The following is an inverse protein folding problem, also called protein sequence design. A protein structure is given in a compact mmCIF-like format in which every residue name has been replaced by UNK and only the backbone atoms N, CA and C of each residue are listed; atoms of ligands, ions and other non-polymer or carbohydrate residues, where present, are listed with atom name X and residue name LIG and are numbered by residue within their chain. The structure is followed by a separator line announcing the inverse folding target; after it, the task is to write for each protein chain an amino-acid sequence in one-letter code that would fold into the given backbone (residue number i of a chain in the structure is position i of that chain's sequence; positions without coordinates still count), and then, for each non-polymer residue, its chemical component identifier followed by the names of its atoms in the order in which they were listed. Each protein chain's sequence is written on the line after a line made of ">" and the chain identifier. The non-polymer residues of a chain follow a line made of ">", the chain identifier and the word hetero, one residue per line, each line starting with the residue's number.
data_IF_879363165438
#
_entry.id   IF_879363165438
#
_cell.length_a   1.000
_cell.length_b   1.000
_cell.length_c   1.000
_cell.angle_alpha   90.00
_cell.angle_beta   90.00
_cell.angle_gamma   90.00
#
_symmetry.space_group_name_H-M   'P 1'
#
loop_
_entity.id
_entity.type
_entity.pdbx_description
1 polymer ?
#
# COMPACT_ATOMS: atom_id res chain seq x y z
N UNK A 1 28.98 -0.56 37.41
CA UNK A 1 28.33 -1.54 36.88
C UNK A 1 27.21 -1.12 36.13
N UNK A 2 26.98 0.07 35.48
CA UNK A 2 25.64 0.03 35.27
C UNK A 2 26.28 0.00 33.35
N UNK A 3 27.24 0.25 33.27
CA UNK A 3 27.75 0.11 31.63
C UNK A 3 27.92 -1.56 31.54
N UNK A 4 28.72 -2.09 32.01
CA UNK A 4 28.87 -3.74 31.82
C UNK A 4 27.05 -4.32 31.86
N UNK A 5 26.13 -4.06 32.02
CA UNK A 5 25.04 -4.58 32.29
C UNK A 5 24.07 -4.02 30.66
N UNK A 6 24.70 -2.88 30.34
CA UNK A 6 24.06 -2.06 28.98
C UNK A 6 24.90 -3.47 28.03
N UNK A 7 25.82 -3.27 27.90
CA UNK A 7 26.42 -4.50 27.05
C UNK A 7 26.47 -5.27 26.79
N UNK A 8 25.89 -6.05 28.06
CA UNK A 8 25.33 -7.56 28.30
C UNK A 8 24.34 -7.96 27.62
N UNK A 9 22.93 -6.88 27.78
CA UNK A 9 21.81 -7.03 27.16
C UNK A 9 21.75 -6.87 25.84
N UNK A 10 22.70 -5.87 25.57
CA UNK A 10 22.71 -5.47 23.61
C UNK A 10 23.41 -6.63 23.13
N UNK A 11 24.44 -7.58 23.42
CA UNK A 11 25.09 -8.90 22.94
C UNK A 11 23.91 -9.79 23.42
N UNK A 12 23.38 -10.07 24.22
CA UNK A 12 22.64 -11.09 24.69
C UNK A 12 21.48 -10.58 23.34
N UNK A 13 20.53 -9.70 23.59
CA UNK A 13 19.59 -9.08 22.46
C UNK A 13 19.95 -9.43 21.16
N UNK A 14 21.50 -9.22 20.48
CA UNK A 14 21.90 -9.25 19.17
C UNK A 14 22.01 -10.74 18.65
N UNK A 15 22.66 -11.65 19.64
CA UNK A 15 22.55 -13.31 19.60
C UNK A 15 21.18 -13.84 19.59
N UNK A 16 20.70 -13.37 19.92
CA UNK A 16 19.23 -14.57 20.87
C UNK A 16 18.20 -13.80 19.58
N UNK A 17 18.37 -12.72 18.79
CA UNK A 17 17.11 -12.18 17.98
C UNK A 17 16.16 -12.67 17.86
N UNK A 18 17.04 -13.50 16.98
CA UNK A 18 16.11 -15.05 16.29
C UNK A 18 14.85 -15.72 16.96
N UNK A 19 15.24 -16.11 17.95
CA UNK A 19 14.37 -17.06 19.29
C UNK A 19 13.56 -15.99 19.88
N UNK A 20 14.41 -14.92 20.86
CA UNK A 20 13.38 -13.63 21.04
C UNK A 20 11.87 -13.35 20.10
N UNK A 21 12.40 -13.20 18.75
CA UNK A 21 11.14 -12.52 17.88
C UNK A 21 10.14 -14.30 17.62
N UNK A 22 10.90 -15.63 17.53
CA UNK A 22 9.83 -16.64 17.40
C UNK A 22 8.90 -16.36 18.59
N UNK A 23 9.69 -16.95 19.77
CA UNK A 23 9.10 -17.16 20.96
C UNK A 23 8.09 -15.67 21.14
N UNK A 24 7.94 -14.67 20.78
CA UNK A 24 7.27 -13.51 20.75
C UNK A 24 6.02 -13.88 19.98
N UNK A 25 5.94 -14.17 18.63
CA UNK A 25 5.61 -14.78 17.53
C UNK A 25 4.32 -15.71 18.21
N UNK A 26 4.73 -16.84 18.67
CA UNK A 26 4.50 -18.18 19.46
C UNK A 26 3.55 -17.64 20.92
N UNK A 27 4.02 -16.48 21.78
CA UNK A 27 3.32 -15.68 22.67
C UNK A 27 2.03 -15.10 21.85
N UNK A 28 2.45 -14.56 21.24
CA UNK A 28 0.95 -13.62 20.04
C UNK A 28 -0.09 -14.41 20.01
N UNK A 29 0.27 -15.86 19.00
CA UNK A 29 -0.69 -17.04 19.06
C UNK A 29 -1.24 -17.69 19.96
N UNK A 30 -0.75 -17.93 20.97
CA UNK A 30 -1.09 -18.48 22.58
C UNK A 30 -1.95 -17.59 22.61
N UNK A 31 -1.61 -16.18 23.27
CA UNK A 31 -2.53 -14.78 23.98
C UNK A 31 -3.64 -14.77 22.72
N UNK A 32 -3.52 -14.65 21.36
CA UNK A 32 -5.21 -15.26 20.19
C UNK A 32 -5.52 -16.06 21.07
N UNK A 33 -5.36 -17.60 20.89
CA UNK A 33 -5.97 -18.16 21.21
C UNK A 33 -6.83 -18.83 22.03
N UNK A 34 -5.92 -18.29 22.99
CA UNK A 34 -5.98 -19.32 24.57
C UNK A 34 -7.01 -17.49 25.45
N UNK A 35 -6.99 -16.14 25.56
CA UNK A 35 -6.89 -15.50 25.59
C UNK A 35 -8.06 -14.51 24.99
N UNK A 36 -7.32 -13.64 23.59
CA UNK A 36 -7.94 -12.65 22.83
C UNK A 36 -9.66 -13.36 22.25
N UNK A 37 -9.52 -14.09 21.58
CA UNK A 37 -10.45 -15.63 20.98
C UNK A 37 -11.32 -15.51 21.72
N UNK A 38 -11.68 -15.46 23.60
CA UNK A 38 -12.50 -15.79 24.12
C UNK A 38 -13.30 -14.93 24.53
N UNK A 39 -12.70 -13.50 24.57
CA UNK A 39 -13.49 -12.07 24.65
C UNK A 39 -14.00 -11.96 23.28
N UNK A 40 -13.46 -11.88 22.38
CA UNK A 40 -14.26 -12.26 21.03
C UNK A 40 -15.43 -13.03 20.64
N UNK A 41 -15.39 -13.73 21.20
CA UNK A 41 -16.54 -14.51 21.15
C UNK A 41 -18.02 -14.22 22.25
N UNK A 42 -17.21 -13.65 23.60
CA UNK A 42 -18.03 -12.85 24.15
C UNK A 42 -18.58 -11.78 24.27
N UNK A 43 -17.75 -10.89 23.23
CA UNK A 43 -18.18 -9.58 22.34
C UNK A 43 -19.39 -9.58 21.57
N UNK A 44 -19.71 -10.84 21.04
CA UNK A 44 -20.85 -11.48 19.86
C UNK A 44 -21.90 -12.48 20.71
N UNK A 45 -21.62 -12.74 21.51
CA UNK A 45 -22.69 -13.47 22.76
C UNK A 45 -23.65 -12.25 23.22
N UNK A 46 -25.22 -12.77 22.73
CA UNK A 46 -26.08 -11.78 22.41
C UNK A 46 -26.50 -11.80 24.43
N UNK A 47 -25.89 -12.97 25.02
CA UNK A 47 -26.43 -12.97 26.46
C UNK A 47 -25.28 -12.77 27.36
N UNK A 48 -24.11 -12.01 26.85
CA UNK A 48 -22.66 -11.63 27.42
C UNK A 48 -22.16 -10.56 27.34
N UNK A 49 -22.69 -9.41 26.28
CA UNK A 49 -21.77 -8.17 25.63
C UNK A 49 -22.04 -7.38 26.37
N UNK A 50 -22.19 -7.71 27.99
CA UNK A 50 -22.63 -6.66 28.84
C UNK A 50 -21.20 -7.11 29.85
N UNK A 51 -20.82 -8.16 29.74
CA UNK A 51 -19.98 -8.54 30.64
C UNK A 51 -18.42 -8.14 30.33
N UNK A 52 -17.87 -7.77 29.07
CA UNK A 52 -16.57 -7.41 28.92
C UNK A 52 -16.70 -5.97 28.23
N UNK A 53 -16.85 -4.81 29.14
CA UNK A 53 -17.06 -3.53 29.11
C UNK A 53 -15.51 -3.19 28.49
N UNK A 54 -14.59 -3.16 28.80
CA UNK A 54 -13.30 -2.73 28.29
C UNK A 54 -12.71 -3.52 27.19
N UNK A 55 -13.13 -4.37 26.67
CA UNK A 55 -13.01 -4.51 25.18
C UNK A 55 -13.66 -4.44 24.14
N UNK A 56 -15.15 -4.42 24.57
CA UNK A 56 -15.94 -3.77 24.07
C UNK A 56 -15.66 -2.23 23.84
N UNK A 57 -15.01 -1.26 24.47
CA UNK A 57 -14.66 -0.01 24.32
C UNK A 57 -13.70 -0.28 23.96
N UNK A 58 -12.44 -0.79 23.44
CA UNK A 58 -11.50 -0.95 23.23
C UNK A 58 -11.78 -1.43 20.68
N UNK A 59 -12.97 -2.26 21.05
CA UNK A 59 -12.91 -2.36 19.88
C UNK A 59 -14.09 -1.33 19.08
N UNK A 60 -14.62 -1.08 19.91
CA UNK A 60 -15.29 0.37 19.17
C UNK A 60 -15.01 1.62 18.89
N UNK A 61 -13.55 1.60 19.89
CA UNK A 61 -12.58 2.64 19.79
C UNK A 61 -12.38 2.99 18.67
N UNK A 62 -11.40 1.56 17.90
CA UNK A 62 -10.77 1.34 17.13
C UNK A 62 -11.26 1.10 15.46
N UNK A 63 -12.78 0.44 15.75
CA UNK A 63 -13.64 0.39 14.74
C UNK A 63 -15.13 0.40 14.93
N UNK A 64 -15.13 1.90 15.11
CA UNK A 64 -16.60 1.96 15.70
C UNK A 64 -17.72 1.79 14.14
N UNK A 65 -16.92 1.25 13.08
CA UNK A 65 -18.00 0.66 12.24
C UNK A 65 -18.76 -0.70 12.61
N UNK A 66 -18.34 -1.29 13.65
CA UNK A 66 -18.78 -3.08 13.78
C UNK A 66 -19.84 -3.02 14.44
N UNK A 67 -20.65 -1.70 15.38
CA UNK A 67 -21.60 -1.75 15.99
C UNK A 67 -22.62 -1.67 14.23
N UNK A 68 -22.21 -0.86 13.27
CA UNK A 68 -23.21 -1.19 12.15
C UNK A 68 -22.91 -2.65 11.39
N UNK A 69 -22.15 -2.96 11.11
CA UNK A 69 -21.42 -4.34 10.93
C UNK A 69 -22.52 -5.78 11.16
N UNK A 70 -22.17 -5.10 12.62
CA UNK A 70 -23.49 -6.24 13.37
C UNK A 70 -24.92 -6.79 12.92
N UNK A 71 -25.57 -5.86 12.68
CA UNK A 71 -26.79 -6.54 12.18
C UNK A 71 -26.33 -6.59 10.47
N UNK A 72 -25.57 -6.66 9.87
CA UNK A 72 -25.45 -7.14 8.64
C UNK A 72 -24.48 -8.71 8.57
N UNK A 73 -23.77 -8.56 9.30
CA UNK A 73 -23.19 -10.26 9.38
C UNK A 73 -23.24 -10.76 10.62
N UNK A 74 -23.24 -12.34 10.45
CA UNK A 74 -23.47 -13.19 11.82
C UNK A 74 -22.15 -13.00 12.54
N UNK A 75 -22.33 -13.42 14.11
CA UNK A 75 -21.35 -12.95 14.72
C UNK A 75 -20.08 -14.15 14.27
N UNK A 76 -20.14 -15.15 13.89
CA UNK A 76 -19.44 -16.46 13.03
C UNK A 76 -18.22 -15.49 12.09
N UNK A 77 -18.93 -14.87 11.36
CA UNK A 77 -18.05 -14.07 10.30
C UNK A 77 -17.01 -13.25 10.45
N UNK A 78 -17.39 -12.55 11.80
CA UNK A 78 -16.70 -11.51 12.75
C UNK A 78 -15.36 -12.28 13.50
N UNK A 79 -15.87 -13.60 14.02
CA UNK A 79 -14.87 -15.13 14.44
C UNK A 79 -14.01 -14.91 13.91
N UNK A 80 -14.20 -15.95 12.52
CA UNK A 80 -13.34 -16.20 11.31
C UNK A 80 -12.36 -15.53 10.97
N UNK A 81 -12.84 -13.53 10.61
CA UNK A 81 -12.09 -13.29 10.06
C UNK A 81 -11.46 -12.29 11.48
N UNK A 82 -11.71 -13.01 12.62
CA UNK A 82 -9.82 -12.35 13.50
C UNK A 82 -9.37 -13.95 13.59
N UNK A 83 -10.09 -14.88 13.56
CA UNK A 83 -8.93 -15.81 13.37
C UNK A 83 -7.68 -15.84 11.97
N UNK A 84 -8.69 -15.52 11.40
CA UNK A 84 -7.69 -15.35 9.50
C UNK A 84 -6.88 -14.03 10.23
N UNK A 85 -6.80 -13.36 10.93
CA UNK A 85 -5.88 -12.46 10.71
C UNK A 85 -4.32 -12.52 11.47
N UNK A 86 -5.39 -13.52 12.61
CA UNK A 86 -3.93 -14.07 13.60
C UNK A 86 -2.99 -15.10 13.25
N UNK A 87 -3.99 -16.27 12.09
CA UNK A 87 -3.20 -16.86 11.09
C UNK A 87 -2.18 -16.45 9.98
N UNK A 88 -2.74 -14.97 9.64
CA UNK A 88 -2.10 -14.35 8.28
C UNK A 88 -0.80 -13.41 9.13
N UNK A 89 -0.74 -12.93 10.45
CA UNK A 89 -0.02 -12.66 11.34
C UNK A 89 1.32 -13.67 11.58
N UNK A 90 0.59 -15.32 12.20
CA UNK A 90 1.85 -16.48 12.16
C UNK A 90 2.33 -16.19 10.89
N UNK A 91 1.70 -16.22 9.74
CA UNK A 91 2.72 -16.89 8.47
C UNK A 91 3.88 -15.42 8.37
N UNK A 92 2.97 -14.10 8.28
CA UNK A 92 3.83 -13.25 7.65
C UNK A 92 5.06 -13.43 8.69
N UNK A 93 4.53 -13.18 9.96
CA UNK A 93 5.71 -12.34 10.80
C UNK A 93 6.94 -14.68 11.29
N UNK A 94 6.30 -15.30 11.03
CA UNK A 94 7.07 -16.58 10.34
C UNK A 94 8.04 -16.20 9.30
N UNK A 95 7.51 -15.51 8.30
CA UNK A 95 8.55 -15.52 7.22
C UNK A 95 9.86 -14.42 7.24
N UNK A 96 9.09 -12.96 8.09
CA UNK A 96 10.14 -12.47 8.58
C UNK A 96 11.39 -12.62 9.02
N UNK A 97 10.83 -13.38 10.05
CA UNK A 97 11.99 -14.14 11.07
C UNK A 97 12.78 -15.50 10.24
N UNK A 98 12.19 -15.65 9.20
CA UNK A 98 13.83 -16.16 8.04
C UNK A 98 14.63 -15.47 8.17
N UNK A 99 14.05 -13.77 8.06
CA UNK A 99 15.56 -13.21 7.45
C UNK A 99 16.08 -12.83 8.00
N UNK A 100 15.95 -13.36 10.20
CA UNK A 100 16.56 -12.58 11.11
C UNK A 100 17.91 -13.96 11.21
N UNK A 101 17.57 -15.25 10.28
CA UNK A 101 18.84 -16.14 9.93
C UNK A 101 19.70 -15.38 9.23
N UNK A 102 21.44 -15.35 9.69
CA UNK A 102 21.97 -14.47 8.89
C UNK A 102 22.45 -15.08 7.67
N UNK A 103 22.11 -16.39 7.40
CA UNK A 103 22.50 -17.50 5.89
C UNK A 103 21.83 -16.83 5.58
N UNK A 104 20.07 -17.16 5.47
CA UNK A 104 19.34 -16.98 4.83
C UNK A 104 18.88 -15.78 4.66
N UNK A 105 19.05 -14.46 5.28
CA UNK A 105 19.25 -13.19 4.89
C UNK A 105 20.29 -13.06 3.37
N UNK A 106 21.43 -13.17 3.71
CA UNK A 106 22.73 -13.37 3.14
C UNK A 106 22.15 -13.76 1.77
N UNK A 107 21.44 -15.10 1.57
CA UNK A 107 20.87 -15.92 0.22
C UNK A 107 20.26 -15.50 -0.32
N UNK A 108 18.64 -14.26 0.32
CA UNK A 108 17.93 -13.89 -0.40
C UNK A 108 18.80 -12.32 -0.93
N UNK A 109 19.61 -11.95 0.66
CA UNK A 109 19.91 -10.55 -0.64
C UNK A 109 20.50 -10.58 -1.56
N UNK A 110 21.35 -11.92 -1.43
CA UNK A 110 22.23 -11.75 -2.74
C UNK A 110 21.34 -11.84 -4.57
N UNK A 111 20.37 -13.02 -3.94
CA UNK A 111 19.40 -13.19 -5.12
C UNK A 111 18.95 -12.55 -5.47
N UNK A 112 18.40 -10.94 -4.69
CA UNK A 112 17.87 -9.50 -4.86
C UNK A 112 18.52 -9.02 -5.67
N UNK A 113 19.92 -8.91 -4.88
CA UNK A 113 20.96 -7.84 -5.62
C UNK A 113 21.05 -7.97 -7.13
N UNK A 114 21.48 -10.06 -7.26
CA UNK A 114 21.51 -10.40 -8.89
C UNK A 114 20.87 -10.39 -9.62
N UNK A 115 19.38 -10.25 -9.22
CA UNK A 115 18.17 -10.77 -9.84
C UNK A 115 16.99 -9.54 -9.83
N UNK A 116 17.26 -8.51 -8.82
CA UNK A 116 16.04 -7.76 -9.10
C UNK A 116 16.46 -6.69 -9.67
N UNK A 117 15.48 -5.42 -10.17
CA UNK A 117 15.52 -4.20 -10.80
C UNK A 117 16.55 -3.00 -9.93
N UNK A 118 16.79 -3.68 -8.61
CA UNK A 118 17.40 -3.41 -7.26
C UNK A 118 19.12 -2.31 -7.80
N UNK A 119 19.05 -2.38 -9.15
CA UNK A 119 20.71 -1.38 -10.01
C UNK A 119 20.74 -0.41 -10.36
N UNK A 120 19.21 -0.54 -10.85
CA UNK A 120 18.62 0.55 -12.00
C UNK A 120 18.47 1.94 -11.26
N UNK A 121 19.46 2.55 -11.44
CA UNK A 121 19.50 4.25 -11.14
C UNK A 121 18.86 4.84 -12.45
N UNK A 122 17.45 5.83 -12.09
CA UNK A 122 17.01 6.59 -12.82
C UNK A 122 17.82 8.02 -13.18
N UNK A 123 17.81 8.09 -14.49
CA UNK A 123 18.27 9.46 -15.28
C UNK A 123 17.69 10.45 -14.74
N UNK A 124 17.87 11.55 -14.47
CA UNK A 124 17.37 12.87 -13.61
C UNK A 124 16.09 13.40 -14.21
N UNK A 125 16.01 13.50 -15.80
CA UNK A 125 15.08 13.74 -16.65
C UNK A 125 13.48 12.71 -16.47
N UNK A 126 14.20 11.12 -16.43
CA UNK A 126 13.08 10.29 -16.06
C UNK A 126 12.88 10.61 -14.64
N UNK A 127 13.16 10.50 -13.73
CA UNK A 127 12.71 11.31 -12.54
C UNK A 127 11.92 12.38 -12.22
N UNK A 128 12.27 13.63 -12.98
CA UNK A 128 11.46 14.76 -13.26
C UNK A 128 10.03 14.51 -14.01
N UNK A 129 10.12 13.45 -15.28
CA UNK A 129 9.04 13.16 -15.95
C UNK A 129 7.70 12.18 -14.77
N UNK A 130 8.63 11.60 -13.96
CA UNK A 130 7.77 10.99 -12.90
C UNK A 130 7.05 11.68 -12.47
N UNK A 131 7.81 12.85 -11.52
CA UNK A 131 7.24 13.62 -10.41
C UNK A 131 6.20 14.61 -11.48
N UNK A 132 6.43 14.78 -12.05
CA UNK A 132 5.14 15.82 -13.56
C UNK A 132 3.96 14.79 -13.66
N UNK A 133 4.12 13.40 -14.04
CA UNK A 133 3.34 12.73 -14.10
C UNK A 133 2.34 12.36 -12.46
N UNK A 134 3.15 12.65 -11.39
CA UNK A 134 2.82 11.66 -10.32
C UNK A 134 1.40 13.02 -10.14
N UNK A 135 2.56 14.72 -9.95
CA UNK A 135 1.67 15.73 -9.95
C UNK A 135 0.47 15.58 -10.56
N UNK A 136 0.65 15.83 -11.71
CA UNK A 136 -0.76 15.72 -13.20
C UNK A 136 -1.81 14.67 -12.42
N UNK A 137 -1.58 13.09 -12.27
CA UNK A 137 -2.24 12.54 -11.66
C UNK A 137 -2.86 12.76 -10.55
N UNK A 138 -2.22 13.50 -9.41
CA UNK A 138 -3.39 13.78 -8.11
C UNK A 138 -4.70 14.83 -8.70
N UNK A 139 -3.80 15.73 -9.45
CA UNK A 139 -5.00 16.27 -9.51
C UNK A 139 -6.67 16.04 -10.38
N UNK A 140 -5.67 15.01 -11.72
CA UNK A 140 -6.90 14.46 -12.69
C UNK A 140 -7.93 13.44 -11.21
N UNK A 141 -7.08 12.43 -10.38
CA UNK A 141 -7.76 11.68 -9.73
C UNK A 141 -8.36 12.12 -8.71
N UNK A 142 -8.05 13.34 -7.89
CA UNK A 142 -8.41 14.13 -7.04
C UNK A 142 -10.32 14.95 -7.60
N UNK A 143 -10.27 14.79 -9.05
CA UNK A 143 -11.17 15.46 -9.44
C UNK A 143 -12.55 14.39 -9.60
N UNK A 144 -12.37 13.58 -9.59
CA UNK A 144 -13.54 12.25 -9.07
C UNK A 144 -13.68 12.34 -7.68
N UNK A 145 -12.79 12.91 -6.14
CA UNK A 145 -13.30 12.58 -5.75
C UNK A 145 -13.87 14.32 -5.23
N UNK A 146 -13.68 15.14 -6.01
CA UNK A 146 -14.63 16.41 -6.03
C UNK A 146 -16.26 15.72 -5.82
N UNK A 147 -16.55 15.06 -6.83
CA UNK A 147 -17.63 15.07 -7.44
C UNK A 147 -18.44 13.89 -5.97
N UNK A 148 -17.28 12.95 -5.52
CA UNK A 148 -18.35 11.94 -4.53
C UNK A 148 -18.23 12.57 -3.16
N UNK A 149 -17.04 13.44 -2.84
CA UNK A 149 -17.33 14.21 -1.75
C UNK A 149 -17.97 15.30 -1.10
N UNK A 150 -18.75 16.32 -3.09
CA UNK A 150 -19.75 16.57 -3.05
C UNK A 150 -20.99 15.77 -2.52
N UNK A 151 -21.32 15.09 -3.22
CA UNK A 151 -22.73 13.78 -2.66
C UNK A 151 -22.33 13.58 -1.84
N UNK A 152 -21.55 13.14 -1.17
CA UNK A 152 -21.35 12.87 0.23
C UNK A 152 -21.37 13.65 1.55
N UNK A 153 -21.91 15.45 1.24
CA UNK A 153 -21.93 16.00 1.89
C UNK A 153 -23.42 16.18 2.28
N UNK A 154 -24.16 15.60 1.59
CA UNK A 154 -25.59 15.54 1.79
C UNK A 154 -26.01 14.38 2.54
N UNK A 155 -25.03 13.47 3.12
CA UNK A 155 -25.13 12.72 3.76
C UNK A 155 -24.41 12.94 5.14
N UNK A 156 -23.49 13.82 5.16
CA UNK A 156 -22.65 13.98 6.36
C UNK A 156 -23.31 13.79 7.62
N UNK A 157 -23.91 13.82 7.87
CA UNK A 157 -24.40 13.15 9.56
C UNK A 157 -24.44 11.91 9.49
N UNK A 158 -23.99 11.18 8.10
CA UNK A 158 -23.48 9.56 8.96
C UNK A 158 -21.73 9.67 8.82
N UNK A 159 -20.92 11.10 8.45
CA UNK A 159 -19.72 10.69 8.95
C UNK A 159 -19.37 10.23 9.83
N UNK A 160 -18.25 9.49 10.33
CA UNK A 160 -17.81 8.64 11.28
C UNK A 160 -16.44 8.89 11.08
N UNK A 161 -15.35 10.27 11.74
CA UNK A 161 -13.99 9.86 11.27
C UNK A 161 -13.52 8.58 12.13
N UNK A 162 -12.45 8.73 11.66
CA UNK A 162 -11.50 6.88 12.16
C UNK A 162 -9.98 7.46 12.35
N UNK A 163 -9.36 7.30 13.78
CA UNK A 163 -8.03 7.66 13.76
C UNK A 163 -7.59 8.92 13.98
N UNK A 164 -6.57 9.40 13.30
CA UNK A 164 -6.34 11.14 13.23
C UNK A 164 -7.03 11.53 12.35
N UNK A 165 -8.43 11.08 11.15
CA UNK A 165 -9.38 12.20 11.51
C UNK A 165 -10.29 12.75 12.60
N UNK A 166 -10.64 11.86 13.85
CA UNK A 166 -11.01 12.08 15.25
C UNK A 166 -10.51 14.11 15.28
N UNK A 167 -9.43 13.92 15.29
CA UNK A 167 -8.60 14.89 15.44
C UNK A 167 -8.46 16.01 14.61
N UNK A 168 -8.24 15.39 13.12
CA UNK A 168 -7.95 16.84 12.61
C UNK A 168 -9.39 17.18 11.47
N UNK A 169 -10.64 16.42 11.55
CA UNK A 169 -11.73 16.79 11.03
C UNK A 169 -12.71 16.02 11.68
N UNK A 170 -13.06 16.48 13.07
CA UNK A 170 -14.40 15.73 13.92
C UNK A 170 -15.62 16.27 13.47
N UNK A 171 -15.73 16.84 12.64
CA UNK A 171 -16.93 16.54 11.72
C UNK A 171 -16.80 16.42 10.52
N UNK A 172 -17.80 16.04 9.03
CA UNK A 172 -17.21 16.46 7.98
C UNK A 172 -17.25 17.88 7.42
N UNK A 173 -16.39 18.19 6.58
CA UNK A 173 -16.18 19.59 6.51
C UNK A 173 -17.10 19.69 5.65
N UNK A 174 -17.25 21.68 5.34
CA UNK A 174 -18.10 22.07 4.31
C UNK A 174 -17.60 21.94 2.80
N UNK A 175 -18.88 21.95 1.97
CA UNK A 175 -18.43 22.22 0.63
C UNK A 175 -17.07 23.70 0.53
N UNK A 176 -17.80 24.58 0.78
CA UNK A 176 -16.94 25.57 0.58
C UNK A 176 -15.55 25.20 0.78
N UNK A 177 -14.44 24.47 1.92
CA UNK A 177 -13.59 24.04 2.80
C UNK A 177 -13.28 22.75 1.61
N UNK A 178 -13.74 21.99 1.00
CA UNK A 178 -13.13 20.96 0.53
C UNK A 178 -13.20 21.67 -1.47
N UNK A 179 -14.16 22.41 -1.50
CA UNK A 179 -13.74 23.24 -3.12
C UNK A 179 -12.36 24.16 -2.80
N UNK A 180 -12.42 24.58 -2.29
CA UNK A 180 -10.82 25.43 -1.48
C UNK A 180 -9.31 24.52 -1.53
N UNK A 181 -9.84 23.51 -0.90
CA UNK A 181 -9.20 22.67 -0.76
C UNK A 181 -8.09 22.13 -2.59
N UNK A 182 -9.50 21.62 -3.27
CA UNK A 182 -9.31 20.97 -4.51
C UNK A 182 -8.28 22.04 -5.31
N UNK A 183 -8.90 23.46 -5.21
CA UNK A 183 -8.15 24.69 -5.87
C UNK A 183 -6.97 24.92 -5.31
N UNK A 184 -6.65 24.78 -4.05
CA UNK A 184 -5.25 24.83 -3.45
C UNK A 184 -4.27 23.52 -4.09
N UNK A 185 -5.01 22.22 -3.99
CA UNK A 185 -4.07 20.94 -5.00
C UNK A 185 -4.08 21.69 -6.45
N UNK A 186 -4.36 22.15 -7.16
CA UNK A 186 -4.35 22.50 -8.12
C UNK A 186 -3.06 23.65 -8.30
N UNK A 187 -3.58 24.68 -7.68
CA UNK A 187 -2.40 25.62 -7.51
C UNK A 187 -0.76 24.79 -7.11
N UNK A 188 -0.91 24.17 -6.23
CA UNK A 188 0.19 23.15 -5.26
C UNK A 188 0.98 22.30 -6.84
N UNK A 189 0.16 21.72 -6.84
CA UNK A 189 0.41 21.15 -8.65
C UNK A 189 0.69 21.79 -9.83
N UNK A 190 0.20 22.72 -10.11
CA UNK A 190 0.67 24.00 -10.99
C UNK A 190 2.53 24.27 -10.58
N UNK A 191 2.10 24.83 -9.80
CA UNK A 191 3.72 25.02 -9.02
C UNK A 191 4.80 23.93 -9.39
N UNK A 192 4.36 23.15 -8.73
CA UNK A 192 5.06 22.02 -8.51
C UNK A 192 5.99 21.33 -10.48
N UNK A 193 5.04 21.32 -11.22
CA UNK A 193 5.25 20.90 -12.51
C UNK A 193 6.08 22.14 -12.76
N UNK A 194 5.55 23.64 -12.90
CA UNK A 194 6.39 24.62 -12.93
C UNK A 194 7.90 24.35 -12.85
N UNK A 195 8.04 24.29 -11.72
CA UNK A 195 9.58 24.16 -11.43
C UNK A 195 10.00 22.99 -11.44
N UNK A 196 8.88 21.73 -11.72
CA UNK A 196 10.22 20.68 -12.13
C UNK A 196 10.65 20.80 -13.56
N UNK A 197 9.55 21.78 -14.45
CA UNK A 197 10.35 22.27 -16.04
C UNK A 197 11.86 23.23 -15.82
N UNK A 198 11.30 24.30 -14.70
CA UNK A 198 12.53 25.00 -15.06
C UNK A 198 13.91 24.25 -14.23
N UNK A 199 13.91 23.76 -13.53
CA UNK A 199 14.72 22.71 -12.45
C UNK A 199 15.80 21.46 -13.73
N UNK A 200 14.31 21.30 -14.74
CA UNK A 200 14.72 20.69 -16.50
C UNK A 200 15.87 21.37 -16.92
N UNK A 201 15.75 22.90 -17.09
CA UNK A 201 16.60 23.90 -17.87
C UNK A 201 17.62 24.50 -17.14
N UNK A 202 17.35 24.86 -15.96
CA UNK A 202 18.36 25.25 -15.46
C UNK A 202 19.20 24.60 -13.84
N UNK A 203 19.53 23.08 -13.72
CA UNK A 203 19.88 22.48 -13.39
C UNK A 203 20.52 22.62 -12.03
N UNK A 204 21.50 23.65 -12.09
CA UNK A 204 22.27 24.13 -10.98
C UNK A 204 21.32 24.64 -10.01
N UNK A 205 20.08 25.27 -9.74
CA UNK A 205 19.25 26.07 -8.57
C UNK A 205 18.67 24.95 -7.53
N UNK A 206 19.60 25.01 -6.62
CA UNK A 206 18.97 24.12 -5.12
C UNK A 206 17.87 24.26 -5.11
N UNK A 207 17.43 25.84 -4.78
CA UNK A 207 16.07 26.28 -4.35
C UNK A 207 14.64 25.52 -5.01
N UNK A 208 14.85 25.10 -6.15
CA UNK A 208 13.98 24.42 -7.31
C UNK A 208 13.44 23.07 -6.41
N UNK A 209 14.75 22.40 -6.09
CA UNK A 209 14.76 21.20 -5.65
C UNK A 209 13.42 20.79 -4.42
N UNK A 210 13.95 22.07 -3.29
CA UNK A 210 13.24 22.41 -2.65
C UNK A 210 12.12 22.65 -2.38
N UNK A 211 11.13 23.09 -3.50
CA UNK A 211 9.98 23.89 -3.78
C UNK A 211 9.05 22.58 -4.50
N UNK A 212 9.72 21.84 -5.31
CA UNK A 212 9.02 20.85 -6.09
C UNK A 212 9.12 19.70 -4.41
N UNK A 213 9.71 19.49 -3.92
CA UNK A 213 9.98 18.38 -2.88
C UNK A 213 8.42 18.83 -2.07
N UNK A 214 8.97 20.41 -1.33
CA UNK A 214 7.45 20.61 -0.54
C UNK A 214 6.13 20.64 -1.48
N UNK A 215 5.79 20.68 -2.72
CA UNK A 215 4.97 20.34 -3.23
C UNK A 215 4.40 19.32 -3.67
N UNK A 216 5.53 18.38 -3.89
CA UNK A 216 5.44 17.04 -3.91
C UNK A 216 4.48 16.70 -2.66
N UNK A 217 5.30 16.46 -1.48
CA UNK A 217 4.96 16.53 0.09
C UNK A 217 3.51 17.08 0.29
N UNK A 218 2.86 18.34 -0.17
CA UNK A 218 1.84 18.67 -0.09
C UNK A 218 0.99 18.02 -0.78
N UNK A 219 1.12 17.90 -2.36
CA UNK A 219 0.33 16.93 -2.89
C UNK A 219 -0.31 15.49 -2.46
N UNK A 220 0.83 14.97 -1.99
CA UNK A 220 0.88 13.84 -1.16
C UNK A 220 -0.42 13.47 -0.01
N UNK A 221 -0.03 14.75 0.70
CA UNK A 221 -0.36 14.55 2.19
C UNK A 221 -1.86 15.18 1.85
N UNK A 222 -2.47 15.96 0.79
CA UNK A 222 -4.05 16.40 0.53
C UNK A 222 -4.34 15.10 -0.10
N UNK A 223 -3.99 14.17 -0.92
CA UNK A 223 -4.57 13.50 -1.46
C UNK A 223 -5.08 12.26 -0.53
N UNK A 224 -3.95 11.90 0.17
CA UNK A 224 -4.05 11.19 1.80
C UNK A 224 -5.52 10.66 2.48
N UNK A 225 -5.20 12.72 2.64
CA UNK A 225 -6.22 13.69 3.53
C UNK A 225 -7.49 13.75 2.80
N UNK A 226 -7.66 13.26 1.75
CA UNK A 226 -9.27 13.57 0.82
C UNK A 226 -9.97 11.80 0.95
N UNK A 227 -8.30 10.95 0.73
CA UNK A 227 -8.85 9.71 0.39
C UNK A 227 -9.95 9.17 1.87
N UNK A 228 -9.24 9.68 2.83
CA UNK A 228 -9.91 9.14 4.23
C UNK A 228 -10.86 9.97 4.60
N UNK A 229 -11.30 10.59 4.30
CA UNK A 229 -12.71 11.21 4.36
C UNK A 229 -14.05 9.84 3.71
N UNK A 230 -13.56 9.18 2.80
CA UNK A 230 -14.24 8.31 2.12
C UNK A 230 -14.06 7.17 3.06
N UNK A 231 -13.20 6.95 4.01
CA UNK A 231 -13.12 6.06 4.86
C UNK A 231 -13.84 6.25 6.35
N UNK A 232 -14.38 7.54 5.94
CA UNK A 232 -15.49 8.19 7.08
C UNK A 232 -16.80 7.76 6.91
N UNK A 233 -16.98 7.44 6.25
CA UNK A 233 -18.74 7.11 5.55
C UNK A 233 -18.42 5.57 5.81
N UNK A 234 -17.13 4.61 6.10
CA UNK A 234 -17.21 3.26 5.74
C UNK A 234 -16.80 3.29 4.36
N UNK A 235 -16.82 3.98 3.85
CA UNK A 235 -16.47 3.18 2.20
C UNK A 235 -15.06 2.63 2.22
N UNK A 236 -14.58 1.51 1.82
CA UNK A 236 -13.44 0.86 1.42
C UNK A 236 -12.99 1.11 0.10
N UNK A 237 -12.48 2.07 -0.35
CA UNK A 237 -12.80 2.24 -1.91
C UNK A 237 -10.65 1.75 -2.29
N UNK A 238 -10.63 0.28 -2.32
CA UNK A 238 -9.07 -0.23 -2.69
C UNK A 238 -8.45 0.49 -3.89
N UNK A 239 -9.57 0.68 -4.59
CA UNK A 239 -8.88 1.30 -6.14
C UNK A 239 -7.75 2.18 -5.69
N UNK A 240 -7.76 2.99 -4.93
CA UNK A 240 -6.70 3.99 -4.70
C UNK A 240 -5.11 3.26 -3.70
N UNK A 241 -5.68 1.98 -3.81
CA UNK A 241 -4.48 1.32 -2.51
C UNK A 241 -2.83 1.98 -2.97
N UNK A 242 -2.84 1.10 -3.82
CA UNK A 242 -1.50 1.45 -4.63
C UNK A 242 -0.92 2.75 -4.98
N UNK A 243 -2.13 3.70 -5.26
CA UNK A 243 -1.78 5.22 -5.84
C UNK A 243 -1.03 5.92 -4.02
N UNK A 244 -1.73 5.66 -2.96
CA UNK A 244 -1.84 5.63 -1.64
C UNK A 244 -0.02 5.65 -1.07
N UNK A 245 0.53 4.18 -1.54
CA UNK A 245 1.98 3.92 -1.69
C UNK A 245 2.59 4.59 -2.57
N UNK A 246 2.30 5.11 -3.60
CA UNK A 246 3.07 6.55 -4.39
C UNK A 246 3.13 7.82 -3.25
N UNK A 247 2.29 7.97 -3.02
CA UNK A 247 2.33 9.52 -2.36
C UNK A 247 2.86 9.25 -0.71
N UNK A 248 2.90 7.97 -0.52
CA UNK A 248 3.92 7.66 0.96
C UNK A 248 5.22 8.03 0.62
N UNK A 249 5.74 6.89 -0.38
CA UNK A 249 6.84 6.73 -0.48
C UNK A 249 7.90 7.72 -1.76
N UNK A 250 7.13 8.36 -2.91
CA UNK A 250 7.39 9.25 -3.30
C UNK A 250 8.43 10.73 -3.32
N UNK A 251 7.71 11.28 -2.03
CA UNK A 251 8.30 12.25 -1.30
C UNK A 251 9.91 12.02 -0.74
N UNK A 252 10.02 10.79 0.10
CA UNK A 252 11.29 10.22 0.84
C UNK A 252 12.01 9.97 -0.47
N UNK A 253 11.73 9.30 -1.56
CA UNK A 253 12.71 9.28 -2.67
C UNK A 253 12.86 10.43 -3.34
N UNK A 254 12.89 11.99 -3.54
CA UNK A 254 13.29 12.58 -3.33
C UNK A 254 14.04 13.52 -2.57
N UNK A 255 13.39 13.14 -0.75
CA UNK A 255 14.72 13.70 0.06
C UNK A 255 16.12 13.44 0.12
N UNK A 256 15.85 11.69 -0.08
CA UNK A 256 17.05 10.88 -0.03
C UNK A 256 17.91 11.23 -1.39
N UNK A 257 17.39 11.86 -2.60
CA UNK A 257 18.45 11.92 -3.87
C UNK A 257 18.81 12.83 -3.48
N UNK A 258 18.25 13.80 -2.87
CA UNK A 258 18.91 15.29 -2.31
C UNK A 258 20.12 15.06 -1.19
N UNK A 259 20.06 14.16 -0.39
CA UNK A 259 21.25 13.86 0.60
C UNK A 259 22.25 13.47 0.23
N UNK A 260 22.46 12.93 -1.40
CA UNK A 260 23.32 12.09 -1.54
C UNK A 260 24.28 13.15 -2.33
N UNK A 261 23.79 14.45 -2.84
CA UNK A 261 24.28 15.46 -3.44
C UNK A 261 24.24 16.46 -2.59
N UNK A 262 25.30 16.35 -1.77
CA UNK A 262 26.20 17.43 -1.09
C UNK A 262 27.67 17.05 -0.38
N UNK A 263 28.69 16.42 -0.45
CA UNK A 263 29.63 16.77 0.16
C UNK A 263 30.90 17.52 -0.90
N UNK A 264 31.27 18.66 -1.83
CA UNK A 264 31.91 19.19 -2.05
C UNK A 264 32.90 20.26 -0.90
N UNK A 265 33.60 18.87 -0.22
CA UNK A 265 34.95 19.69 0.43
C UNK A 265 36.03 19.21 -0.31
N UNK A 266 36.86 20.48 -1.26
CA UNK A 266 37.76 21.08 -0.36
C UNK A 266 38.54 20.87 0.77
N UNK A 267 39.14 19.47 0.28
CA UNK A 267 40.10 19.05 1.20
C UNK A 267 41.19 18.13 0.14
N UNK A 268 42.11 18.91 0.59
CA UNK A 268 43.36 18.27 0.00
C UNK A 268 43.47 16.93 -0.70
N UNK A 269 44.33 16.88 -0.89
CA UNK A 269 45.46 15.58 -1.55
C UNK A 269 45.37 14.54 -0.29
N UNK A 270 45.11 13.33 -0.30
CA UNK A 270 45.87 12.04 0.37
C UNK A 270 45.30 10.88 0.95
N UNK A 271 43.14 11.70 1.56
CA UNK A 271 42.52 10.44 2.38
C UNK A 271 42.34 9.74 1.26
N UNK A 272 42.04 8.79 1.19
CA UNK A 272 41.53 7.32 0.55
C UNK A 272 39.94 7.58 1.45
N UNK A 273 38.81 8.26 1.17
CA UNK A 273 37.81 8.45 1.77
C UNK A 273 36.82 6.95 1.30
N UNK A 274 36.84 5.78 2.09
CA UNK A 274 36.30 5.02 1.88
C UNK A 274 35.03 4.80 1.37
N UNK A 275 35.03 4.88 0.24
CA UNK A 275 33.50 4.11 -0.46
C UNK A 275 32.39 3.96 -0.22
N UNK A 276 32.26 4.02 1.53
CA UNK A 276 30.95 3.73 1.89
C UNK A 276 29.95 4.84 1.55
N UNK A 277 29.90 4.67 0.52
CA UNK A 277 28.23 4.51 -0.18
C UNK A 277 27.75 3.44 0.43
N UNK A 278 27.08 3.77 1.66
CA UNK A 278 25.96 2.77 2.45
C UNK A 278 25.05 2.50 1.47
N UNK A 279 24.91 1.45 1.02
CA UNK A 279 24.23 0.82 0.20
C UNK A 279 22.52 0.95 0.48
N UNK A 280 22.15 2.24 -0.26
CA UNK A 280 20.61 2.80 0.13
C UNK A 280 20.26 1.88 -1.36
N UNK A 281 19.16 1.57 -0.49
CA UNK A 281 17.72 0.54 -1.52
C UNK A 281 17.93 1.68 -2.25
N UNK A 282 17.44 1.76 -3.66
CA UNK A 282 16.79 2.53 -4.76
C UNK A 282 15.39 2.76 -4.48
N UNK A 283 14.84 3.87 -4.01
CA UNK A 283 13.81 4.02 -3.40
C UNK A 283 12.61 3.55 -4.54
N UNK A 284 13.10 3.96 -5.85
CA UNK A 284 12.18 3.05 -6.82
C UNK A 284 11.77 1.53 -6.37
N UNK A 285 12.72 0.51 -6.00
CA UNK A 285 12.60 -0.54 -5.68
C UNK A 285 11.59 -0.81 -4.49
N UNK A 286 11.75 0.25 -3.17
CA UNK A 286 10.81 0.29 -2.19
C UNK A 286 9.08 0.87 -2.59
N UNK A 287 9.41 1.67 -3.52
CA UNK A 287 7.64 1.52 -4.74
C UNK A 287 7.31 0.32 -4.60
N UNK A 288 8.35 -0.26 -5.73
CA UNK A 288 8.14 -1.46 -6.66
C UNK A 288 7.64 -2.53 -6.16
N UNK A 289 8.41 -2.68 -4.65
CA UNK A 289 8.25 -3.56 -3.50
C UNK A 289 6.97 -3.53 -2.98
N UNK A 290 6.23 -2.62 -2.74
CA UNK A 290 5.03 -1.85 -1.74
C UNK A 290 4.11 -2.13 -2.78
N UNK A 291 4.00 -1.89 -4.24
CA UNK A 291 3.32 -2.06 -5.12
C UNK A 291 2.86 -3.98 -5.49
N UNK A 292 3.65 -4.58 -5.33
CA UNK A 292 4.30 -6.01 -5.35
C UNK A 292 3.48 -6.42 -4.64
N UNK A 293 4.17 -6.23 -3.25
CA UNK A 293 3.02 -6.62 -1.62
C UNK A 293 1.43 -6.51 -1.81
N UNK A 294 1.21 -5.16 -2.43
CA UNK A 294 0.01 -4.88 -2.38
C UNK A 294 -0.94 -5.95 -3.15
N UNK A 295 -0.38 -6.62 -4.35
CA UNK A 295 -0.73 -7.32 -5.39
C UNK A 295 -0.98 -9.07 -4.79
N UNK A 296 0.09 -9.20 -4.16
CA UNK A 296 0.22 -10.16 -3.74
C UNK A 296 -0.06 -10.84 -2.55
N UNK A 297 -0.60 -9.41 -1.78
CA UNK A 297 -1.74 -9.36 -0.41
C UNK A 297 -2.78 -9.86 -0.42
N UNK A 298 -3.56 -8.99 -2.09
CA UNK A 298 -4.67 -9.63 -2.71
C UNK A 298 -4.53 -11.26 -2.59
N UNK A 299 -4.11 -11.93 -3.76
CA UNK A 299 -3.82 -12.77 -4.02
C UNK A 299 -3.75 -14.04 -2.89
N UNK A 300 -3.28 -13.65 -1.73
CA UNK A 300 -3.13 -14.31 -0.62
C UNK A 300 -4.37 -13.97 0.15
N UNK A 301 -5.10 -13.26 0.14
CA UNK A 301 -6.34 -12.91 0.83
C UNK A 301 -7.44 -14.02 -0.18
N UNK A 302 -7.36 -13.65 -1.44
CA UNK A 302 -8.74 -14.99 -1.77
C UNK A 302 -8.07 -16.35 -1.42
N UNK A 303 -6.64 -16.61 -1.55
CA UNK A 303 -6.58 -18.50 -0.85
C UNK A 303 -7.00 -18.60 0.53
N UNK A 304 -6.51 -17.45 1.72
CA UNK A 304 -6.42 -17.55 3.07
C UNK A 304 -8.34 -17.59 3.13
N UNK A 305 -8.52 -16.31 2.62
CA UNK A 305 -10.04 -16.04 3.10
C UNK A 305 -10.89 -16.57 2.59
N UNK A 306 -11.15 -16.64 1.23
CA UNK A 306 -12.06 -17.36 0.47
C UNK A 306 -11.61 -19.00 -0.43
N UNK A 307 -10.90 -19.25 -0.14
CA UNK A 307 -10.36 -20.67 -0.02
C UNK A 307 -10.53 -21.32 -1.32
N UNK A 308 -11.27 -22.62 -1.11
CA UNK A 308 -11.46 -23.42 -2.23
C UNK A 308 -12.66 -22.38 -2.86
N UNK A 309 -13.28 -21.59 -3.01
CA UNK A 309 -14.09 -21.10 -3.37
C UNK A 309 -13.95 -19.86 -4.30
N UNK A 310 -12.38 -19.82 -3.83
CA UNK A 310 -11.81 -19.22 -5.11
C UNK A 310 -11.34 -19.75 -6.08
N UNK A 311 -10.89 -20.86 -5.84
CA UNK A 311 -10.00 -22.10 -6.61
C UNK A 311 -10.70 -22.55 -7.43
N UNK A 312 -12.46 -22.84 -7.34
CA UNK A 312 -13.43 -23.82 -8.05
C UNK A 312 -14.09 -22.43 -8.87
N UNK A 313 -13.70 -21.45 -8.65
CA UNK A 313 -14.90 -20.22 -9.08
C UNK A 313 -15.53 -19.60 -8.73
N UNK A 314 -16.33 -20.32 -7.69
CA UNK A 314 -17.45 -20.44 -7.02
C UNK A 314 -17.86 -18.66 -6.78
N UNK A 315 -16.74 -18.28 -5.89
CA UNK A 315 -16.59 -16.43 -5.88
C UNK A 315 -16.75 -15.42 -6.53
N UNK A 316 -16.09 -15.85 -7.62
CA UNK A 316 -15.69 -14.97 -8.65
C UNK A 316 -17.26 -14.94 -9.78
N UNK A 317 -17.80 -16.58 -9.83
CA UNK A 317 -19.33 -16.71 -10.11
C UNK A 317 -20.63 -15.76 -9.21
N UNK A 318 -20.36 -16.18 -8.18
CA UNK A 318 -20.93 -15.15 -7.37
C UNK A 318 -20.96 -13.44 -7.61
N UNK A 319 -19.34 -13.04 -7.91
CA UNK A 319 -19.93 -11.52 -8.17
C UNK A 319 -20.02 -11.55 -9.69
N UNK A 320 -19.81 -12.20 -10.58
CA UNK A 320 -20.44 -12.36 -12.01
C UNK A 320 -22.01 -11.90 -11.72
N UNK A 321 -22.73 -12.97 -11.12
CA UNK A 321 -24.04 -13.52 -11.31
C UNK A 321 -24.86 -11.76 -10.75
N UNK A 322 -23.88 -11.56 -9.36
CA UNK A 322 -24.44 -10.01 -8.94
C UNK A 322 -23.97 -8.65 -9.58
N UNK A 323 -23.21 -9.00 -11.00
CA UNK A 323 -22.58 -8.22 -11.58
C UNK A 323 -23.84 -7.04 -12.58
N UNK A 324 -23.89 -5.86 -12.09
CA UNK A 324 -24.94 -5.07 -12.77
C UNK A 324 -24.71 -4.76 -14.42
N UNK A 325 -23.91 -5.45 -14.87
CA UNK A 325 -23.21 -5.87 -16.35
C UNK A 325 -23.77 -6.87 -17.39
N UNK A 326 -24.15 -6.96 -18.78
CA UNK A 326 -24.53 -7.78 -19.07
C UNK A 326 -23.57 -9.08 -19.55
N UNK A 327 -22.54 -8.41 -19.79
CA UNK A 327 -20.87 -8.91 -19.75
C UNK A 327 -20.34 -10.16 -18.90
N UNK A 328 -20.90 -9.37 -17.56
CA UNK A 328 -20.55 -10.35 -16.40
C UNK A 328 -21.53 -11.46 -16.07
N UNK A 329 -22.91 -11.15 -16.48
CA UNK A 329 -23.63 -12.04 -16.26
C UNK A 329 -23.67 -12.87 -17.48
N UNK A 330 -23.62 -13.24 -18.45
CA UNK A 330 -23.30 -13.92 -19.56
C UNK A 330 -22.13 -14.86 -19.64
N UNK A 331 -21.24 -13.87 -19.14
CA UNK A 331 -19.37 -14.72 -18.60
C UNK A 331 -19.90 -15.80 -17.55
N UNK A 332 -20.74 -15.51 -16.21
CA UNK A 332 -21.40 -16.24 -15.30
C UNK A 332 -22.15 -17.53 -16.01
N UNK A 333 -22.26 -17.64 -17.19
CA UNK A 333 -23.22 -19.11 -17.57
C UNK A 333 -22.39 -20.10 -18.47
N UNK A 334 -20.70 -19.55 -17.76
CA UNK A 334 -19.95 -20.48 -18.36
C UNK A 334 -18.67 -20.97 -17.71
N UNK A 335 -19.22 -21.81 -16.57
CA UNK A 335 -18.68 -21.78 -14.98
C UNK A 335 -17.08 -22.32 -15.42
N UNK A 336 -16.55 -23.33 -16.31
CA UNK A 336 -15.53 -23.78 -16.61
C UNK A 336 -14.59 -21.99 -16.71
N UNK A 337 -14.85 -21.51 -17.69
CA UNK A 337 -13.99 -20.25 -17.93
C UNK A 337 -14.26 -19.65 -16.63
N UNK A 338 -15.28 -19.64 -15.62
CA UNK A 338 -14.73 -18.83 -14.50
C UNK A 338 -13.94 -18.94 -13.98
N UNK A 339 -13.76 -20.48 -13.50
CA UNK A 339 -12.87 -21.39 -12.56
C UNK A 339 -11.33 -20.65 -13.23
N UNK A 340 -11.20 -20.97 -14.78
CA UNK A 340 -9.77 -20.29 -14.97
C UNK A 340 -9.39 -19.23 -15.26
N UNK A 341 -10.37 -17.81 -14.97
CA UNK A 341 -10.37 -16.63 -14.95
C UNK A 341 -9.97 -16.75 -13.30
N UNK A 342 -10.66 -17.31 -12.38
CA UNK A 342 -10.34 -17.19 -10.98
C UNK A 342 -8.88 -17.89 -10.86
N UNK A 343 -8.52 -18.91 -11.08
CA UNK A 343 -7.10 -19.45 -11.23
C UNK A 343 -6.31 -18.66 -11.45
N UNK A 344 -5.85 -17.78 -12.81
CA UNK A 344 -5.48 -16.92 -13.32
C UNK A 344 -4.90 -15.37 -12.23
N UNK A 345 -6.60 -15.30 -11.59
CA UNK A 345 -6.29 -14.14 -10.74
C UNK A 345 -4.98 -14.38 -9.85
N UNK A 346 -5.59 -15.73 -8.96
CA UNK A 346 -4.80 -15.74 -7.93
C UNK A 346 -3.38 -15.81 -8.62
N UNK A 347 -3.09 -16.95 -9.36
CA UNK A 347 -1.43 -17.03 -9.76
C UNK A 347 -0.83 -15.61 -10.31
N UNK A 348 -1.54 -15.00 -10.98
CA UNK A 348 -1.24 -13.21 -11.45
C UNK A 348 -1.03 -12.89 -10.11
N UNK A 349 -1.96 -12.31 -9.11
CA UNK A 349 -1.78 -11.77 -7.88
C UNK A 349 -0.71 -12.25 -7.20
N UNK A 350 -0.18 -13.37 -6.97
CA UNK A 350 0.13 -13.89 -5.95
C UNK A 350 1.78 -14.19 -6.67
N UNK A 351 2.15 -13.97 -7.53
CA UNK A 351 3.32 -13.89 -8.75
C UNK A 351 3.91 -12.46 -8.84
N UNK A 352 2.89 -11.74 -8.76
CA UNK A 352 3.07 -10.24 -9.10
C UNK A 352 4.26 -9.55 -8.63
N UNK A 353 4.66 -10.01 -7.52
CA UNK A 353 6.38 -9.55 -6.69
C UNK A 353 7.39 -10.16 -7.76
N UNK A 354 7.31 -10.95 -9.02
CA UNK A 354 7.93 -11.28 -10.05
C UNK A 354 8.06 -9.77 -10.92
N UNK A 355 7.57 -9.23 -10.66
CA UNK A 355 7.90 -7.32 -10.96
C UNK A 355 8.88 -6.61 -10.58
N UNK A 356 9.28 -7.40 -9.66
CA UNK A 356 10.84 -6.60 -9.34
C UNK A 356 11.84 -7.49 -9.92
N UNK A 357 11.89 -8.52 -10.75
CA UNK A 357 12.99 -9.26 -11.77
C UNK A 357 13.42 -8.57 -12.40
N UNK A 358 14.41 -8.58 -12.99
CA UNK A 358 15.35 -7.41 -13.74
C UNK A 358 14.87 -7.65 -15.33
N UNK A 359 14.25 -9.10 -15.63
CA UNK A 359 13.99 -9.18 -16.60
C UNK A 359 12.93 -8.66 -17.35
N UNK A 360 13.16 -7.80 -18.15
CA UNK A 360 11.78 -7.25 -18.66
C UNK A 360 10.74 -7.69 -19.08
N UNK A 361 10.92 -8.55 -19.88
CA UNK A 361 9.83 -9.31 -20.34
C UNK A 361 8.87 -9.86 -19.25
N UNK A 362 9.11 -10.51 -18.63
CA UNK A 362 8.64 -10.85 -16.92
C UNK A 362 7.63 -9.59 -16.45
N UNK A 363 8.13 -8.36 -16.44
CA UNK A 363 7.53 -7.30 -16.26
C UNK A 363 6.89 -7.18 -17.02
N UNK A 364 6.82 -6.98 -18.23
CA UNK A 364 6.07 -6.09 -19.38
C UNK A 364 4.48 -7.22 -19.63
N UNK A 365 5.33 -8.68 -18.90
CA UNK A 365 3.65 -9.48 -19.37
C UNK A 365 2.70 -9.00 -18.14
N UNK A 366 3.72 -9.19 -16.84
CA UNK A 366 2.70 -8.82 -15.70
C UNK A 366 2.67 -7.73 -15.30
N UNK A 367 2.61 -6.68 -16.30
CA UNK A 367 1.74 -5.36 -16.12
C UNK A 367 0.82 -5.06 -17.54
N UNK A 368 1.04 -5.99 -18.52
CA UNK A 368 0.17 -6.36 -19.46
C UNK A 368 -1.48 -7.04 -18.64
N UNK A 369 -0.55 -8.19 -18.35
CA UNK A 369 -1.86 -9.17 -17.99
C UNK A 369 -2.54 -8.31 -16.51
N UNK A 370 -1.84 -6.83 -16.08
CA UNK A 370 -2.20 -6.16 -14.77
C UNK A 370 -3.26 -5.65 -15.35
N UNK A 371 -3.25 -4.80 -16.52
CA UNK A 371 -4.12 -3.89 -17.61
C UNK A 371 -5.41 -4.27 -17.91
N UNK A 372 -4.97 -5.65 -18.68
CA UNK A 372 -6.13 -6.51 -18.60
C UNK A 372 -7.35 -6.65 -17.26
N UNK A 373 -6.47 -7.72 -16.60
CA UNK A 373 -7.44 -7.76 -15.29
C UNK A 373 -8.08 -6.74 -14.72
N UNK A 374 -7.54 -5.41 -14.80
CA UNK A 374 -8.49 -4.48 -14.82
C UNK A 374 -9.22 -3.95 -15.55
N UNK A 375 -9.20 -3.78 -16.48
CA UNK A 375 -9.69 -3.82 -17.70
C UNK A 375 -10.85 -4.26 -17.72
N UNK A 376 -11.07 -5.97 -17.54
CA UNK A 376 -11.93 -6.96 -17.33
C UNK A 376 -12.60 -6.72 -15.87
N UNK A 377 -12.31 -6.64 -14.87
CA UNK A 377 -12.86 -6.05 -13.30
C UNK A 377 -13.92 -5.27 -13.60
N UNK A 378 -13.22 -4.04 -14.42
CA UNK A 378 -14.87 -2.68 -15.01
C UNK A 378 -15.64 -2.99 -15.69
N UNK A 379 -15.20 -3.99 -16.78
CA UNK A 379 -15.82 -4.58 -17.71
C UNK A 379 -17.31 -5.57 -17.47
N UNK A 380 -16.69 -6.37 -16.46
CA UNK A 380 -17.40 -7.84 -16.06
C UNK A 380 -18.25 -7.45 -15.15
N UNK A 381 -17.71 -6.67 -13.82
CA UNK A 381 -17.82 -6.79 -12.47
C UNK A 381 -18.23 -5.06 -11.89
N UNK A 382 -17.83 -4.13 -12.76
CA UNK A 382 -18.25 -2.80 -13.07
C UNK A 382 -17.61 -2.43 -11.62
N UNK A 383 -16.48 -2.78 -11.54
CA UNK A 383 -15.70 -2.43 -10.26
C UNK A 383 -14.38 -1.32 -10.45
N UNK A 384 -14.76 -0.36 -9.86
CA UNK A 384 -13.65 0.92 -10.60
C UNK A 384 -13.56 1.49 -11.68
N UNK A 385 -13.11 2.54 -12.44
CA UNK A 385 -13.26 3.49 -13.18
C UNK A 385 -11.93 2.88 -14.63
N UNK A 386 -12.21 3.65 -15.79
CA UNK A 386 -11.84 3.06 -16.70
C UNK A 386 -10.32 3.62 -16.27
N UNK A 387 -10.22 4.93 -15.92
CA UNK A 387 -9.10 5.53 -15.56
C UNK A 387 -8.85 5.16 -14.19
N UNK A 388 -8.74 3.67 -13.91
CA UNK A 388 -8.27 3.54 -12.67
C UNK A 388 -6.66 3.70 -12.06
N UNK A 389 -6.48 3.92 -10.39
CA UNK A 389 -5.26 4.80 -10.00
C UNK A 389 -4.61 3.17 -10.29
N UNK A 390 -4.86 1.93 -10.34
CA UNK A 390 -3.81 0.90 -10.49
C UNK A 390 -3.50 1.11 -11.61
N UNK A 391 -3.83 1.49 -12.60
CA UNK A 391 -3.28 1.34 -14.67
C UNK A 391 -2.10 2.68 -14.36
N UNK A 392 -2.76 3.62 -13.33
CA UNK A 392 -1.97 4.72 -13.61
C UNK A 392 -0.42 4.52 -12.90
N UNK A 393 -0.49 3.16 -11.87
CA UNK A 393 0.84 3.02 -10.75
C UNK A 393 1.68 2.46 -12.13
N UNK A 394 1.03 1.68 -12.93
CA UNK A 394 1.97 0.92 -13.95
C UNK A 394 3.52 1.73 -15.07
N UNK A 395 2.84 3.41 -14.55
CA UNK A 395 4.04 4.30 -15.67
C UNK A 395 4.78 4.51 -14.57
N UNK A 396 5.03 4.28 -13.40
CA UNK A 396 6.04 4.20 -12.40
C UNK A 396 7.61 2.89 -12.66
N UNK A 397 6.59 1.47 -13.06
CA UNK A 397 7.10 0.43 -13.52
C UNK A 397 7.81 0.51 -14.49
N UNK A 398 6.87 1.13 -15.48
CA UNK A 398 7.45 1.04 -17.23
C UNK A 398 8.30 1.97 -17.70
N UNK A 399 8.56 3.63 -17.16
CA UNK A 399 9.67 4.82 -17.35
C UNK A 399 10.58 4.62 -16.41
N UNK A 400 11.11 3.45 -15.65
CA UNK A 400 11.84 3.16 -14.59
C UNK A 400 12.99 2.89 -15.09
N UNK A 401 13.63 3.02 -16.18
CA UNK A 401 15.07 2.24 -16.89
C UNK A 401 15.54 3.26 -17.56
N UNK A 402 17.41 3.41 -17.52
CA UNK A 402 18.04 4.21 -18.05
C UNK A 402 18.04 3.41 -19.73
N UNK A 403 17.92 3.78 -20.63
CA UNK A 403 18.03 3.08 -22.59
C UNK A 403 19.35 3.44 -22.43
N UNK A 404 20.43 3.18 -21.74
CA UNK A 404 22.23 3.27 -21.83
C UNK A 404 22.49 1.93 -22.33
N UNK A 405 21.69 0.39 -21.86
CA UNK A 405 22.12 -0.41 -22.71
C UNK A 405 20.66 -1.64 -23.22
N UNK A 406 20.56 -1.62 -24.63
CA UNK A 406 20.16 -2.35 -25.32
C UNK A 406 20.60 -2.66 -26.82
#
# INVERSE_FOLDING_TARGET
>A
MHIFKLNFITRFIKKYRFWIIISLIILSQFLYWFWIRNYTLAYFDSNNSDSVTWFSDLVESLYPRLKTEKYRFDASFFIKKSDQIAIRFLFVSSIFSLFLIPKFYQKAKSFFSKNSVYSQKLTQKSQYSLIIYFLLSNVLLSNEWSEILTEYSQIAVLYKPISFYKILSPSFPSLSFLKNLFIFLKIITGIGILFCVLFLLFKKIVRLKIIVFFCVFVSSFLFIYLQGFLYGFGKIEHTYATWNWVCILLPFWLFNTWSSVETPTTAGAGTTARNSSANLIPQNYLLFLAIGLVYTSSGLEKIFIGGIEWINGNALLSYLQNSPTELGQNLSNYPFLVMLLSLLTIIWETSFLLILHKNKYIRLTLIFIGICFHAGTYFFLYVGHYLSPWIWVYVFLLLSRNTETD
#
